data_IF_401295931529
#
_entry.id   IF_401295931529
#
_cell.length_a   1.000
_cell.length_b   1.000
_cell.length_c   1.000
_cell.angle_alpha   90.00
_cell.angle_beta   90.00
_cell.angle_gamma   90.00
#
_symmetry.space_group_name_H-M   'P 1'
#
loop_
_entity.id
_entity.type
_entity.pdbx_description
1 polymer ?
#
# COMPACT_ATOMS: atom_id res chain seq x y z
N UNK A 1 -5.76 -8.85 -16.96
CA UNK A 1 -5.78 -8.87 -15.78
C UNK A 1 -6.17 -9.50 -14.36
N UNK A 2 -4.77 -9.20 -13.63
CA UNK A 2 -4.66 -10.27 -12.32
C UNK A 2 -5.47 -9.20 -11.12
N UNK A 3 -5.40 -10.36 -10.63
CA UNK A 3 -6.25 -10.08 -8.91
C UNK A 3 -5.15 -11.24 -7.90
N UNK A 4 -4.54 -10.51 -6.89
CA UNK A 4 -3.78 -11.08 -5.81
C UNK A 4 -4.50 -10.49 -4.39
N UNK A 5 -4.14 -11.45 -3.47
CA UNK A 5 -4.59 -11.32 -2.10
C UNK A 5 -3.49 -11.66 -1.12
N UNK A 6 -3.48 -10.70 -0.25
CA UNK A 6 -2.01 -10.86 0.86
C UNK A 6 -2.94 -10.44 2.51
N UNK A 7 -2.63 -11.60 3.24
CA UNK A 7 -3.22 -11.68 4.44
C UNK A 7 -2.14 -11.44 5.68
N UNK A 8 -2.24 -10.61 6.34
CA UNK A 8 -1.40 -11.24 7.59
C UNK A 8 -2.40 -10.62 9.08
N UNK A 9 -2.22 -11.56 9.79
CA UNK A 9 -2.44 -11.52 11.38
C UNK A 9 -1.31 -10.90 12.09
N UNK A 10 -1.69 -9.67 12.76
CA UNK A 10 -0.99 -8.60 13.63
C UNK A 10 -1.04 -8.38 15.42
N UNK A 11 -0.59 -8.40 15.87
CA UNK A 11 -0.26 -8.80 17.28
C UNK A 11 -1.29 -7.13 18.24
N UNK A 12 -0.80 -5.94 16.71
CA UNK A 12 -1.03 -4.51 17.04
C UNK A 12 -2.85 -4.29 16.87
N UNK A 13 -3.25 -3.89 17.55
CA UNK A 13 -4.92 -3.23 17.50
C UNK A 13 -5.14 -2.46 16.24
N UNK A 14 -6.39 -2.54 15.98
CA UNK A 14 -6.65 -2.16 14.63
C UNK A 14 -6.09 -0.41 14.62
N UNK A 15 -6.56 0.47 15.43
CA UNK A 15 -5.98 1.65 15.45
C UNK A 15 -4.43 2.07 15.33
N UNK A 16 -3.67 1.03 15.93
CA UNK A 16 -2.22 1.22 15.62
C UNK A 16 -1.93 0.55 13.97
N UNK A 17 -2.78 -0.28 13.74
CA UNK A 17 -2.11 -1.22 12.29
C UNK A 17 -3.19 0.14 11.43
N UNK A 18 -3.93 0.94 11.66
CA UNK A 18 -4.05 1.81 10.65
C UNK A 18 -3.29 3.41 10.58
N UNK A 19 -2.93 4.01 11.71
CA UNK A 19 -1.85 4.45 11.96
C UNK A 19 -0.57 4.47 10.90
N UNK A 20 -0.38 3.23 11.28
CA UNK A 20 1.08 3.07 10.55
C UNK A 20 0.71 2.78 9.01
N UNK A 21 -0.28 2.01 8.27
CA UNK A 21 -0.74 2.04 7.06
C UNK A 21 -0.99 3.70 6.66
N UNK A 22 -1.38 4.66 6.92
CA UNK A 22 -2.16 5.60 6.79
C UNK A 22 -0.34 6.85 7.04
N UNK A 23 0.81 6.43 7.60
CA UNK A 23 2.03 6.85 7.68
C UNK A 23 2.94 7.04 6.87
N UNK A 24 3.38 8.10 6.45
CA UNK A 24 4.97 8.04 5.38
C UNK A 24 5.52 7.16 5.98
N UNK A 25 5.92 7.09 6.92
CA UNK A 25 7.10 6.24 7.77
C UNK A 25 6.75 4.72 7.34
N UNK A 26 5.40 4.38 7.96
CA UNK A 26 5.27 3.35 7.61
C UNK A 26 4.71 2.37 6.15
N UNK A 27 3.95 3.22 5.46
CA UNK A 27 4.46 2.86 4.10
C UNK A 27 5.73 2.92 3.30
N UNK A 28 6.88 4.07 3.23
CA UNK A 28 8.02 3.99 3.12
C UNK A 28 8.65 2.59 4.00
N UNK A 29 8.67 2.04 5.19
CA UNK A 29 9.23 0.98 5.69
C UNK A 29 8.81 -0.32 5.18
N UNK A 30 7.47 -0.29 4.79
CA UNK A 30 7.08 -1.51 3.33
C UNK A 30 7.66 -1.67 2.69
N UNK A 31 8.02 -0.67 1.92
CA UNK A 31 8.38 -0.78 0.63
C UNK A 31 9.84 -0.71 0.63
N UNK A 32 10.57 -0.89 1.78
CA UNK A 32 12.39 -0.66 1.86
C UNK A 32 12.81 -2.08 2.12
N UNK A 33 13.84 -2.90 1.10
CA UNK A 33 14.61 -2.22 0.52
C UNK A 33 14.13 -1.47 -1.19
N UNK A 34 13.45 -2.47 -0.90
CA UNK A 34 12.84 -2.81 -2.62
C UNK A 34 12.46 -1.75 -3.37
N UNK A 35 11.20 -1.07 -2.66
CA UNK A 35 11.05 0.50 -3.44
C UNK A 35 11.17 1.69 -2.54
N UNK A 36 11.57 3.02 -3.27
CA UNK A 36 10.75 4.25 -2.69
C UNK A 36 9.83 4.93 -3.16
N UNK A 37 8.64 5.61 -2.65
CA UNK A 37 7.92 6.45 -3.18
C UNK A 37 8.07 7.65 -3.01
N UNK A 38 8.19 8.85 -3.64
CA UNK A 38 8.53 10.19 -3.66
C UNK A 38 7.00 10.79 -3.03
N UNK A 39 6.98 11.65 -1.80
CA UNK A 39 6.07 11.86 -1.02
C UNK A 39 6.25 13.72 -1.21
N UNK A 40 5.09 14.83 -1.19
CA UNK A 40 5.39 15.91 -0.71
C UNK A 40 6.22 16.14 0.57
N UNK A 41 7.13 17.34 0.74
CA UNK A 41 7.62 17.44 2.24
C UNK A 41 6.72 18.23 3.08
N UNK A 42 6.88 17.60 3.96
CA UNK A 42 6.38 18.28 5.03
C UNK A 42 4.71 16.93 5.61
N UNK A 43 4.68 16.45 4.44
CA UNK A 43 3.24 15.43 4.76
C UNK A 43 3.97 14.37 5.63
N UNK A 44 3.57 14.21 6.64
CA UNK A 44 3.61 12.56 7.81
C UNK A 44 2.75 11.40 7.68
N UNK A 45 1.70 11.71 6.87
CA UNK A 45 0.40 11.10 6.54
C UNK A 45 -0.29 11.09 5.71
N UNK A 46 -0.81 10.67 4.85
CA UNK A 46 -1.85 10.51 3.40
C UNK A 46 -2.71 11.39 4.06
N UNK A 47 -3.28 11.18 5.29
CA UNK A 47 -4.21 12.17 5.91
C UNK A 47 -4.24 13.47 6.24
N UNK A 48 -3.36 13.96 6.33
CA UNK A 48 -2.82 15.34 6.37
C UNK A 48 -3.04 15.95 4.89
N UNK A 49 -2.94 15.41 3.91
CA UNK A 49 -3.74 15.86 2.26
C UNK A 49 -5.13 16.26 2.71
N UNK A 50 -5.16 16.85 1.65
CA UNK A 50 -6.78 17.23 1.50
C UNK A 50 -7.58 15.64 0.56
N UNK A 51 -8.29 15.23 1.18
CA UNK A 51 -8.79 13.68 0.58
C UNK A 51 -9.98 14.06 -0.09
N UNK A 52 -10.07 13.98 -1.35
CA UNK A 52 -11.29 14.11 -2.38
C UNK A 52 -11.65 12.76 -2.84
N UNK A 53 -12.52 12.48 -2.53
CA UNK A 53 -12.86 10.68 -3.14
C UNK A 53 -12.75 10.80 -4.69
N UNK A 54 -11.46 9.91 -5.19
CA UNK A 54 -11.31 10.06 -6.94
C UNK A 54 -10.98 11.24 -7.23
N UNK A 55 -10.08 12.10 -6.75
CA UNK A 55 -9.32 13.26 -6.78
C UNK A 55 -7.89 12.97 -6.71
N UNK A 56 -6.84 12.99 -7.62
CA UNK A 56 -5.20 12.58 -7.28
C UNK A 56 -5.08 13.62 -6.08
N UNK A 57 -4.29 12.59 -4.52
CA UNK A 57 -3.71 13.58 -3.47
C UNK A 57 -2.51 14.29 -4.00
N UNK A 58 -1.95 13.59 -4.49
CA UNK A 58 -0.21 13.51 -4.88
C UNK A 58 0.44 13.08 -6.09
N UNK A 59 1.35 13.49 -6.73
CA UNK A 59 2.15 12.70 -7.72
C UNK A 59 3.42 12.14 -6.58
N UNK A 60 3.75 11.37 -7.49
CA UNK A 60 4.38 10.18 -6.71
C UNK A 60 5.72 9.57 -7.47
N UNK A 61 6.53 9.29 -7.38
CA UNK A 61 7.96 8.81 -7.98
C UNK A 61 7.63 7.60 -7.34
N UNK A 62 7.90 6.47 -8.31
CA UNK A 62 8.12 4.91 -7.69
C UNK A 62 9.73 4.38 -8.25
N UNK A 63 10.51 4.34 -7.44
CA UNK A 63 12.03 4.44 -7.18
C UNK A 63 11.90 2.49 -6.98
N UNK A 64 12.73 1.84 -7.76
CA UNK A 64 13.14 1.17 -7.62
C UNK A 64 15.06 0.75 -7.20
N UNK A 65 14.63 0.31 -5.77
CA UNK A 65 16.06 0.20 -4.70
C UNK A 65 15.99 1.58 -4.31
N UNK A 66 15.24 2.93 -4.30
CA UNK A 66 15.38 3.45 -3.95
C UNK A 66 16.14 4.93 -4.83
N UNK A 67 16.25 4.63 -6.22
CA UNK A 67 17.24 5.91 -6.87
C UNK A 67 16.70 5.28 -8.39
N UNK A 68 16.29 4.36 -8.74
CA UNK A 68 16.27 3.83 -10.33
C UNK A 68 14.26 4.15 -10.34
N UNK A 69 14.15 5.49 -11.38
CA UNK A 69 12.80 5.49 -11.47
C UNK A 69 12.05 4.87 -12.31
N UNK A 70 10.58 3.60 -11.76
CA UNK A 70 10.37 2.60 -12.74
C UNK A 70 9.02 3.31 -13.35
N UNK A 71 8.07 3.81 -12.43
CA UNK A 71 6.94 4.46 -12.98
C UNK A 71 6.42 5.65 -11.68
N UNK A 72 5.20 6.12 -12.19
CA UNK A 72 5.21 7.53 -11.57
C UNK A 72 3.30 7.18 -11.23
N UNK A 73 2.82 7.39 -10.28
CA UNK A 73 1.79 7.23 -9.70
C UNK A 73 0.68 8.58 -9.31
N UNK A 74 -0.15 8.61 -9.72
CA UNK A 74 -0.80 10.08 -9.34
C UNK A 74 -2.45 9.14 -8.41
N UNK A 75 -1.38 9.68 -6.75
CA UNK A 75 -1.92 8.59 -5.70
C UNK A 75 -3.96 8.82 -5.83
N UNK A 76 -4.77 8.22 -5.88
CA UNK A 76 -5.88 8.77 -5.54
C UNK A 76 -6.82 7.54 -4.73
N UNK A 77 -7.10 8.45 -4.03
CA UNK A 77 -8.13 7.53 -2.71
C UNK A 77 -9.76 7.78 -3.17
N UNK A 78 -10.16 6.40 -3.97
CA UNK A 78 -11.70 6.66 -4.42
C UNK A 78 -12.62 5.93 -2.98
N UNK A 79 -12.37 5.36 -1.99
CA UNK A 79 -12.90 5.14 -0.94
C UNK A 79 -11.86 5.37 0.58
N UNK A 80 -12.42 5.82 1.50
CA UNK A 80 -11.84 5.93 3.10
C UNK A 80 -12.80 5.77 3.53
N UNK A 81 -12.54 4.54 4.90
CA UNK A 81 -13.47 4.18 5.61
C UNK A 81 -12.57 3.92 7.20
N UNK A 82 -12.58 5.33 7.56
CA UNK A 82 -11.79 5.44 8.74
C UNK A 82 -11.19 4.83 10.01
N UNK A 83 -10.13 3.74 9.82
CA UNK A 83 -10.01 3.28 11.05
C UNK A 83 -9.85 1.45 10.70
N UNK A 84 -10.91 1.61 9.20
CA UNK A 84 -10.72 0.12 8.86
C UNK A 84 -10.05 -0.20 7.39
N UNK A 85 -9.99 1.04 6.61
CA UNK A 85 -9.01 0.64 5.36
C UNK A 85 -9.40 1.55 4.35
N UNK A 86 -9.04 1.37 3.26
CA UNK A 86 -8.95 2.41 1.98
C UNK A 86 -9.00 1.91 0.54
N UNK A 87 -9.35 2.19 -0.66
CA UNK A 87 -9.11 2.09 -1.56
C UNK A 87 -8.60 2.66 -2.64
N UNK A 88 -7.81 2.33 -3.13
CA UNK A 88 -6.62 2.81 -3.73
C UNK A 88 -6.86 2.77 -5.38
N UNK A 89 -7.42 3.85 -6.76
CA UNK A 89 -7.36 3.68 -7.69
C UNK A 89 -6.34 5.02 -9.02
N UNK A 90 -5.50 4.58 -8.67
CA UNK A 90 -4.37 5.65 -9.06
C UNK A 90 -4.07 5.17 -10.25
N UNK A 91 -4.58 6.02 -11.05
CA UNK A 91 -3.20 6.16 -12.96
C UNK A 91 -1.57 5.92 -12.39
N UNK A 92 -1.01 5.60 -12.96
CA UNK A 92 -0.06 4.75 -13.38
C UNK A 92 0.39 4.87 -15.08
N UNK A 93 1.84 5.25 -14.86
CA UNK A 93 2.42 4.91 -16.35
C UNK A 93 2.60 4.04 -16.82
N UNK A 94 2.82 2.77 -15.65
CA UNK A 94 3.13 1.09 -16.56
C UNK A 94 1.81 0.28 -16.20
N UNK A 95 0.60 0.57 -15.53
CA UNK A 95 -0.73 0.14 -15.63
C UNK A 95 -1.89 0.77 -16.33
N UNK A 96 -2.56 0.41 -17.05
CA UNK A 96 -4.04 0.48 -17.30
C UNK A 96 -4.85 0.74 -16.53
N UNK A 97 -4.40 -0.30 -15.68
CA UNK A 97 -5.26 -0.44 -14.00
C UNK A 97 -4.82 -0.38 -13.24
N UNK A 98 -4.72 0.05 -11.51
CA UNK A 98 -4.46 -0.17 -10.45
C UNK A 98 -5.51 0.23 -9.69
N UNK A 99 -5.86 -1.01 -8.66
CA UNK A 99 -6.49 -0.63 -7.64
C UNK A 99 -5.96 -1.60 -6.76
N UNK A 100 -6.01 -0.78 -5.24
CA UNK A 100 -5.42 -1.51 -3.99
C UNK A 100 -6.40 -1.19 -3.22
N UNK A 101 -6.96 -2.42 -2.33
CA UNK A 101 -8.22 -2.67 -1.80
C UNK A 101 -6.69 -2.78 -0.09
N UNK A 102 -7.21 -2.03 1.10
CA UNK A 102 -6.76 -2.46 2.38
C UNK A 102 -7.80 -2.40 3.50
N UNK A 103 -7.82 -3.71 3.92
CA UNK A 103 -8.69 -3.60 5.12
C UNK A 103 -8.08 -4.34 6.39
N UNK A 104 -8.73 -3.94 7.39
CA UNK A 104 -8.41 -4.00 8.67
C UNK A 104 -9.15 -4.26 9.53
N UNK A 105 -9.21 -5.59 9.98
CA UNK A 105 -10.17 -6.34 10.91
C UNK A 105 -9.63 -6.34 12.25
N UNK A 106 -10.68 -6.18 13.12
CA UNK A 106 -10.18 -6.80 14.80
C UNK A 106 -10.16 -7.93 14.60
N UNK A 107 -8.96 -9.22 15.42
CA UNK A 107 -9.01 -10.51 15.62
C UNK A 107 -8.55 -10.68 17.20
N UNK A 108 -8.83 -11.02 17.80
CA UNK A 108 -8.91 -10.70 19.22
C UNK A 108 -8.16 -10.14 19.85
N UNK A 109 -7.25 -9.53 20.28
CA UNK A 109 -6.49 -8.32 21.00
C UNK A 109 -5.95 -7.36 19.52
N UNK A 110 -5.63 -8.40 18.62
CA UNK A 110 -4.85 -7.86 17.70
C UNK A 110 -6.26 -7.27 16.10
N UNK A 111 -4.99 -7.57 14.84
CA UNK A 111 -5.98 -7.24 13.90
C UNK A 111 -5.60 -8.10 12.76
N UNK A 112 -6.08 -8.04 11.73
CA UNK A 112 -6.22 -8.53 10.60
C UNK A 112 -6.03 -7.93 9.30
N UNK A 113 -4.68 -7.09 8.70
CA UNK A 113 -4.51 -6.85 7.50
C UNK A 113 -4.74 -7.86 6.41
N UNK A 114 -5.19 -7.10 5.46
CA UNK A 114 -5.79 -7.82 4.33
C UNK A 114 -5.31 -6.59 2.96
N UNK A 115 -4.54 -6.42 1.85
CA UNK A 115 -4.32 -6.02 0.66
C UNK A 115 -5.01 -7.11 -0.59
N UNK A 116 -5.57 -6.62 -1.14
CA UNK A 116 -6.17 -6.88 -2.36
C UNK A 116 -6.17 -5.87 -3.33
N UNK A 117 -5.27 -6.74 -4.66
CA UNK A 117 -4.75 -5.81 -5.66
C UNK A 117 -5.57 -6.42 -7.18
N UNK A 118 -5.59 -5.25 -7.99
CA UNK A 118 -6.60 -5.84 -9.01
C UNK A 118 -5.51 -4.85 -10.21
N UNK A 119 -4.90 -5.48 -10.86
CA UNK A 119 -4.01 -4.60 -12.28
C UNK A 119 -4.12 -5.03 -13.47
N UNK A 120 -3.85 -4.12 -14.15
CA UNK A 120 -3.73 -4.46 -15.69
C UNK A 120 -2.10 -3.90 -15.94
N UNK A 121 -1.05 -4.51 -16.11
CA UNK A 121 0.18 -3.80 -16.63
C UNK A 121 0.27 -3.64 -18.22
N UNK A 122 0.45 -2.66 -18.69
CA UNK A 122 0.84 -1.86 -20.02
C UNK A 122 1.46 -3.18 -20.78
N UNK A 123 2.40 -3.91 -20.39
CA UNK A 123 3.70 -4.44 -20.90
C UNK A 123 4.06 -5.59 -19.79
N UNK A 124 4.48 -6.66 -20.73
CA UNK A 124 5.19 -7.47 -19.58
C UNK A 124 4.65 -8.28 -18.40
N UNK A 125 2.74 -8.81 -18.61
CA UNK A 125 2.09 -9.24 -17.35
C UNK A 125 2.27 -10.25 -16.91
N UNK A 126 3.23 -10.99 -16.99
CA UNK A 126 3.69 -12.38 -15.90
C UNK A 126 4.65 -11.59 -14.71
N UNK A 127 5.89 -10.36 -15.90
CA UNK A 127 6.99 -10.38 -15.04
C UNK A 127 6.29 -9.30 -14.19
N UNK A 128 5.39 -8.83 -14.45
CA UNK A 128 5.11 -7.50 -13.50
C UNK A 128 3.81 -8.27 -12.29
N UNK A 129 3.56 -8.94 -12.84
CA UNK A 129 2.76 -10.05 -11.56
C UNK A 129 3.74 -10.45 -10.44
N UNK A 130 4.77 -11.43 -10.77
CA UNK A 130 5.56 -11.96 -10.33
C UNK A 130 6.23 -10.61 -9.29
N UNK A 131 6.68 -9.46 -9.80
CA UNK A 131 7.34 -8.45 -9.30
C UNK A 131 6.60 -7.72 -8.32
N UNK A 132 5.03 -7.53 -8.75
CA UNK A 132 4.22 -7.50 -7.67
C UNK A 132 4.04 -8.03 -6.56
N UNK A 133 4.12 -9.61 -6.23
CA UNK A 133 3.84 -10.29 -5.68
C UNK A 133 4.69 -10.65 -4.75
N UNK A 134 6.07 -10.51 -4.68
CA UNK A 134 7.77 -10.21 -4.22
C UNK A 134 7.32 -8.83 -3.49
N UNK A 135 7.03 -7.65 -4.26
CA UNK A 135 7.22 -6.21 -3.14
C UNK A 135 5.43 -6.65 -1.86
N UNK A 136 4.66 -6.94 -2.35
CA UNK A 136 3.69 -7.26 -1.14
C UNK A 136 4.01 -8.34 -0.44
N UNK A 137 4.41 -9.39 -0.39
CA UNK A 137 4.88 -10.48 0.63
C UNK A 137 6.36 -10.30 1.45
N UNK A 138 7.07 -9.16 0.47
CA UNK A 138 7.61 -8.44 1.48
C UNK A 138 7.40 -7.34 2.47
N UNK A 139 6.19 -6.71 1.53
CA UNK A 139 5.22 -6.17 2.73
C UNK A 139 4.91 -5.80 3.81
N UNK A 140 4.09 -7.60 3.80
CA UNK A 140 3.56 -7.83 4.64
C UNK A 140 4.69 -8.42 5.52
N UNK A 141 5.56 -8.91 5.39
CA UNK A 141 7.06 -9.31 6.20
C UNK A 141 6.99 -8.11 7.18
N UNK A 142 7.84 -6.85 6.54
CA UNK A 142 7.26 -5.28 7.02
C UNK A 142 6.91 -5.76 8.42
N UNK A 143 5.18 -5.76 7.79
CA UNK A 143 4.50 -5.18 8.68
C UNK A 143 4.59 -6.27 9.93
N UNK A 144 5.02 -7.80 9.68
CA UNK A 144 4.60 -8.63 10.82
C UNK A 144 5.68 -8.41 11.53
N UNK A 145 7.02 -7.91 11.06
CA UNK A 145 7.80 -7.57 11.80
C UNK A 145 7.77 -6.16 12.85
N UNK A 146 7.13 -5.02 12.26
CA UNK A 146 7.01 -3.60 12.73
C UNK A 146 5.94 -3.96 14.01
N UNK A 147 4.33 -4.60 13.51
CA UNK A 147 3.28 -4.13 14.09
C UNK A 147 3.30 -5.81 15.30
N UNK A 148 3.99 -6.87 15.15
CA UNK A 148 4.28 -8.07 15.88
C UNK A 148 3.18 -9.65 14.80
N UNK A 149 3.90 -10.35 14.94
CA UNK A 149 2.62 -11.25 14.16
C UNK A 149 2.18 -12.12 15.14
N UNK A 150 1.10 -11.92 15.00
CA UNK A 150 -0.47 -12.12 15.57
C UNK A 150 -0.64 -13.89 15.88
N UNK A 151 -1.23 -15.03 16.65
CA UNK A 151 -1.75 -15.92 16.97
C UNK A 151 -3.18 -15.76 15.82
N UNK A 152 -2.65 -16.59 15.03
CA UNK A 152 -3.58 -17.30 13.87
C UNK A 152 -4.57 -17.97 14.25
#
# INVERSE_FOLDING_TARGET
MFTLEFESTLAAPPDRVWRWATSVDGILAEMRPLMRMTVPRGVNSILDLHVEPGKPLARCWVLLFGFIPIDRSDLTLVEIDDGRGFVEESPMLSMRRWRHERTIEPVGHGSRLTDRLTFEPRLGGPVVKWFISVVFRHRHAVLRRGLGAGAS
#
